data_IF_044924956456
#
_entry.id   IF_044924956456
#
_cell.length_a   1.000
_cell.length_b   1.000
_cell.length_c   1.000
_cell.angle_alpha   90.00
_cell.angle_beta   90.00
_cell.angle_gamma   90.00
#
_symmetry.space_group_name_H-M   'P 1'
#
loop_
_entity.id
_entity.type
_entity.pdbx_description
1 polymer ?
#
# COMPACT_ATOMS: atom_id res chain seq x y z
N UNK A 1 -8.23 0.72 3.44
CA UNK A 1 -7.10 0.07 3.16
C UNK A 1 -7.52 -1.22 3.79
N UNK A 2 -7.51 -1.39 5.31
CA UNK A 2 -8.00 -2.98 5.83
C UNK A 2 -8.96 -3.75 5.18
N UNK A 3 -10.19 -2.87 4.89
CA UNK A 3 -11.25 -3.35 4.41
C UNK A 3 -11.01 -4.34 3.01
N UNK A 4 -9.85 -3.48 2.27
CA UNK A 4 -9.82 -4.06 1.02
C UNK A 4 -9.08 -4.82 0.35
N UNK A 5 -7.80 -5.20 1.97
CA UNK A 5 -7.20 -6.39 2.18
C UNK A 5 -8.08 -7.66 2.21
N UNK A 6 -9.08 -7.33 3.50
CA UNK A 6 -9.47 -8.60 4.11
C UNK A 6 -10.38 -9.00 2.82
N UNK A 7 -11.27 -8.17 2.03
CA UNK A 7 -12.35 -8.72 1.22
C UNK A 7 -11.72 -8.77 -0.37
N UNK A 8 -10.86 -8.09 -0.78
CA UNK A 8 -10.57 -8.11 -2.07
C UNK A 8 -8.76 -8.58 -1.88
N UNK A 9 -8.69 -9.03 -1.15
CA UNK A 9 -7.11 -9.55 -0.45
C UNK A 9 -6.08 -8.39 -1.98
N UNK A 10 -5.99 -7.38 -1.85
CA UNK A 10 -5.25 -6.46 -2.52
C UNK A 10 -4.77 -5.51 -1.85
N UNK A 11 -3.13 -5.62 -2.32
CA UNK A 11 -2.25 -4.75 -1.55
C UNK A 11 -2.20 -3.54 -2.20
N UNK A 12 -1.66 -2.10 -1.79
CA UNK A 12 -2.20 -0.75 -1.90
C UNK A 12 -0.66 -0.35 -2.62
N UNK A 13 0.66 -1.12 -2.07
CA UNK A 13 2.38 -0.85 -2.69
C UNK A 13 2.63 0.63 -3.00
N UNK A 14 1.72 1.45 -2.84
CA UNK A 14 2.39 2.54 -3.66
C UNK A 14 1.56 3.86 -2.32
N UNK A 15 1.73 3.85 -1.27
CA UNK A 15 1.27 4.60 0.32
C UNK A 15 1.97 5.80 0.00
N UNK A 16 1.87 7.13 0.25
CA UNK A 16 2.32 8.21 0.26
C UNK A 16 1.11 9.28 0.48
N UNK A 17 1.95 10.35 0.60
CA UNK A 17 0.87 11.88 1.38
C UNK A 17 0.36 11.89 -0.16
N UNK A 18 0.57 11.97 -1.02
CA UNK A 18 -0.19 12.45 -2.20
C UNK A 18 -1.26 11.61 -2.76
N UNK A 19 -1.27 10.22 -1.90
CA UNK A 19 -2.40 9.37 -2.41
C UNK A 19 -2.96 9.42 -1.54
N UNK A 20 -3.22 10.19 -0.32
CA UNK A 20 -4.32 10.31 0.80
C UNK A 20 -5.17 11.86 0.69
N UNK A 21 -6.43 11.39 0.41
CA UNK A 21 -7.10 12.95 -0.22
C UNK A 21 -8.08 12.54 1.11
N UNK A 22 -8.55 14.04 0.90
CA UNK A 22 -9.47 14.48 2.20
C UNK A 22 -10.57 14.91 1.54
N UNK A 23 -11.49 14.63 2.27
CA UNK A 23 -12.96 15.20 1.65
C UNK A 23 -13.96 15.50 3.20
N UNK A 24 -15.33 16.60 3.06
CA UNK A 24 -15.53 16.99 4.08
C UNK A 24 -17.14 16.57 3.45
N UNK A 25 -17.90 15.67 4.32
CA UNK A 25 -19.04 15.48 4.36
C UNK A 25 -20.29 16.92 4.58
N UNK A 26 -21.66 16.58 4.26
CA UNK A 26 -22.33 18.01 4.11
C UNK A 26 -22.39 18.99 5.41
N UNK A 27 -21.74 17.79 6.59
CA UNK A 27 -21.95 18.18 8.18
C UNK A 27 -20.62 18.65 8.38
N UNK A 28 -19.41 18.90 7.45
CA UNK A 28 -18.11 19.44 7.66
C UNK A 28 -16.86 18.20 7.95
N UNK A 29 -17.65 16.81 8.49
CA UNK A 29 -16.83 15.95 9.07
C UNK A 29 -15.44 15.31 7.74
N UNK A 30 -14.57 15.44 8.53
CA UNK A 30 -13.58 15.05 7.90
C UNK A 30 -13.46 13.73 7.34
N UNK A 31 -12.66 13.10 6.37
CA UNK A 31 -13.15 11.48 5.83
C UNK A 31 -11.76 11.49 4.70
N UNK A 32 -10.95 10.54 4.97
CA UNK A 32 -9.60 10.07 4.08
C UNK A 32 -10.13 9.47 3.27
N UNK A 33 -9.58 9.92 2.35
CA UNK A 33 -9.59 8.23 0.82
C UNK A 33 -8.51 8.11 0.52
N UNK A 34 -8.46 6.26 0.14
CA UNK A 34 -7.19 6.08 -0.55
C UNK A 34 -7.11 6.30 -2.25
N UNK A 35 -6.67 6.80 -2.81
CA UNK A 35 -6.39 6.67 -4.64
C UNK A 35 -5.47 5.97 -4.77
N UNK A 36 -4.89 5.89 -6.19
CA UNK A 36 -4.13 5.66 -7.14
C UNK A 36 -3.58 3.72 -6.50
N UNK A 37 -4.18 2.59 -7.18
CA UNK A 37 -4.24 1.49 -6.82
C UNK A 37 -3.81 0.83 -8.17
N UNK A 38 -3.32 1.45 -8.84
CA UNK A 38 -2.71 1.11 -10.36
C UNK A 38 -1.27 0.09 -9.85
N UNK A 39 -0.59 0.47 -9.40
CA UNK A 39 0.50 -0.42 -8.58
C UNK A 39 -0.52 -1.53 -7.79
N UNK A 40 -1.86 -1.55 -7.23
CA UNK A 40 -2.26 -2.57 -6.34
C UNK A 40 -1.82 -3.96 -6.94
N UNK A 41 -1.48 -5.02 -6.10
CA UNK A 41 -1.41 -6.75 -6.37
C UNK A 41 -2.60 -7.29 -5.72
N UNK A 42 -3.46 -8.29 -6.13
CA UNK A 42 -3.82 -8.95 -5.33
C UNK A 42 -3.19 -10.17 -5.17
N UNK A 43 -3.11 -10.75 -3.49
CA UNK A 43 -2.31 -11.42 -3.09
C UNK A 43 -3.33 -12.89 -3.46
N UNK A 44 -2.66 -13.88 -3.98
CA UNK A 44 -3.25 -15.24 -4.44
C UNK A 44 -3.43 -15.42 -3.09
N UNK A 45 -4.28 -17.09 -2.85
CA UNK A 45 -4.93 -17.33 -2.17
C UNK A 45 -3.51 -18.60 -1.33
N UNK A 46 -2.90 -18.56 -2.70
CA UNK A 46 -1.43 -20.19 -2.21
C UNK A 46 -0.35 -19.42 -3.27
N UNK A 47 0.48 -19.78 -1.95
CA UNK A 47 1.98 -19.03 -2.30
C UNK A 47 2.92 -19.19 -3.08
N UNK A 48 2.18 -20.45 -3.56
CA UNK A 48 3.03 -21.27 -4.71
C UNK A 48 2.43 -20.57 -6.10
N UNK A 49 1.45 -20.47 -5.82
CA UNK A 49 0.80 -19.36 -7.33
C UNK A 49 1.36 -17.45 -7.22
N UNK A 50 2.21 -17.70 -6.38
CA UNK A 50 2.44 -15.74 -6.64
C UNK A 50 3.63 -15.98 -7.40
N UNK A 51 3.72 -15.81 -8.94
CA UNK A 51 4.30 -15.14 -9.57
C UNK A 51 4.53 -13.63 -9.32
N UNK A 52 5.28 -13.01 -8.53
CA UNK A 52 5.83 -11.52 -8.37
C UNK A 52 5.88 -10.85 -9.79
N UNK A 53 4.43 -9.68 -9.72
CA UNK A 53 3.75 -8.92 -10.86
C UNK A 53 5.58 -8.14 -11.28
N UNK A 54 5.95 -7.77 -9.96
CA UNK A 54 7.09 -6.86 -10.51
C UNK A 54 8.27 -7.05 -9.06
N UNK A 55 9.28 -7.22 -9.39
CA UNK A 55 10.40 -7.49 -8.49
C UNK A 55 10.84 -5.57 -8.43
N UNK A 56 10.50 -4.89 -9.19
CA UNK A 56 11.46 -3.83 -9.29
C UNK A 56 10.55 -2.86 -8.24
N UNK A 57 11.14 -2.25 -7.18
CA UNK A 57 10.86 -1.70 -6.23
C UNK A 57 9.99 -0.30 -7.00
N UNK A 58 8.97 -0.73 -7.23
CA UNK A 58 7.49 0.33 -6.96
C UNK A 58 6.81 0.94 -5.83
N UNK A 59 6.94 1.87 -6.45
CA UNK A 59 6.24 2.48 -4.54
C UNK A 59 7.24 3.94 -4.84
N UNK A 60 6.98 4.89 -3.87
CA UNK A 60 7.50 6.25 -3.16
C UNK A 60 8.28 5.99 -2.40
N UNK A 61 9.78 6.33 -2.75
CA UNK A 61 10.62 5.56 -1.91
C UNK A 61 10.94 5.85 -0.36
N UNK A 62 10.70 7.36 -0.11
CA UNK A 62 10.58 7.67 1.52
C UNK A 62 9.50 7.22 2.34
N UNK A 63 8.19 6.74 1.80
CA UNK A 63 7.36 6.35 2.40
C UNK A 63 7.46 4.27 2.56
N UNK A 64 7.92 3.83 1.54
CA UNK A 64 9.01 1.97 1.67
C UNK A 64 8.82 1.33 2.80
N UNK A 65 8.66 0.32 3.00
CA UNK A 65 8.82 -0.56 3.94
C UNK A 65 10.35 -0.74 3.67
N UNK A 66 11.52 -0.59 4.69
CA UNK A 66 12.95 -0.74 5.10
C UNK A 66 13.17 -2.14 4.29
N UNK A 67 12.54 -3.20 4.40
CA UNK A 67 12.84 -4.39 3.81
C UNK A 67 12.38 -4.16 2.39
N UNK A 68 11.94 -3.54 2.07
CA UNK A 68 11.77 -3.74 0.48
C UNK A 68 12.65 -2.67 -0.55
N UNK A 69 13.64 -1.90 0.46
CA UNK A 69 14.93 -1.18 -0.32
C UNK A 69 16.09 -2.24 -0.25
N UNK A 70 16.04 -3.41 0.53
CA UNK A 70 17.09 -4.15 0.04
C UNK A 70 17.82 -4.38 -1.32
N UNK A 71 18.59 -4.92 -1.79
CA UNK A 71 19.34 -5.39 -3.06
C UNK A 71 18.08 -6.80 -3.29
N UNK A 72 18.00 -7.39 -2.74
CA UNK A 72 17.14 -8.68 -2.93
C UNK A 72 15.87 -8.59 -2.32
N UNK A 73 14.74 -7.66 -2.77
CA UNK A 73 13.29 -7.32 -1.99
C UNK A 73 12.63 -8.23 -1.90
N UNK A 74 11.91 -8.68 -0.66
CA UNK A 74 11.11 -9.99 -0.38
C UNK A 74 9.91 -9.54 -0.96
N UNK A 75 8.93 -10.29 -1.03
CA UNK A 75 7.53 -10.94 -1.71
C UNK A 75 6.85 -9.33 -0.68
N UNK A 76 6.18 -8.04 -1.28
CA UNK A 76 5.63 -7.13 -0.90
C UNK A 76 4.14 -7.48 0.09
N UNK A 77 3.99 -7.57 1.10
CA UNK A 77 3.09 -7.93 1.88
C UNK A 77 2.13 -7.18 2.79
N UNK A 78 1.54 -7.31 3.49
CA UNK A 78 0.06 -6.18 3.61
C UNK A 78 1.05 -5.65 4.91
N UNK A 79 2.34 -6.28 5.80
CA UNK A 79 2.87 -5.16 6.95
C UNK A 79 3.55 -4.28 6.27
N UNK A 80 4.23 -4.37 5.22
CA UNK A 80 5.25 -3.21 4.49
C UNK A 80 4.01 -2.35 4.10
N UNK A 81 2.73 -1.91 3.58
CA UNK A 81 1.52 -1.12 3.36
C UNK A 81 1.64 -0.58 4.83
N UNK A 82 1.36 -1.15 5.86
CA UNK A 82 1.49 -0.70 7.21
C UNK A 82 2.62 0.21 7.78
N UNK A 83 3.62 -0.12 7.30
CA UNK A 83 4.80 0.41 7.19
C UNK A 83 4.97 1.81 6.71
N UNK A 84 4.53 1.67 5.23
CA UNK A 84 4.43 2.84 4.61
C UNK A 84 3.41 3.90 5.86
N UNK A 85 1.96 3.54 6.06
CA UNK A 85 1.22 4.37 7.31
C UNK A 85 2.46 4.69 8.33
N UNK A 86 2.68 4.21 8.79
CA UNK A 86 3.67 4.64 9.79
C UNK A 86 4.92 5.87 8.99
N UNK A 87 5.58 5.79 8.32
CA UNK A 87 6.19 6.72 7.66
C UNK A 87 5.47 8.22 7.26
N UNK A 88 4.40 8.05 6.80
CA UNK A 88 3.48 8.78 6.36
C UNK A 88 2.66 10.12 7.58
N UNK A 89 3.04 8.97 8.89
CA UNK A 89 2.44 9.63 10.01
C UNK A 89 3.15 10.56 10.65
N UNK A 90 4.66 10.30 10.74
CA UNK A 90 5.81 10.96 10.88
C UNK A 90 6.49 11.96 9.97
N UNK A 91 5.86 12.46 9.13
CA UNK A 91 6.17 13.19 7.64
C UNK A 91 5.34 14.44 7.83
#
# INVERSE_FOLDING_TARGET
>A
HRVVFLKAKVLHRDLSLANIMFRRDKKKHPSGILNDWDLGEVVSANPEDYIATSRHSTGTLPFMAMELLSEEPPVHIYRHDLESFFWILMW
#
